data_IF_054657136015
#
_entry.id   IF_054657136015
#
_cell.length_a   1.000
_cell.length_b   1.000
_cell.length_c   1.000
_cell.angle_alpha   90.00
_cell.angle_beta   90.00
_cell.angle_gamma   90.00
#
_symmetry.space_group_name_H-M   'P 1'
#
loop_
_entity.id
_entity.type
_entity.pdbx_description
1 polymer ?
#
# COMPACT_ATOMS: atom_id res chain seq x y z
N UNK A 1 -1.82 -2.19 -19.62
CA UNK A 1 -2.30 -2.00 -18.23
C UNK A 1 -1.48 -2.74 -17.59
N UNK A 2 -1.16 -3.47 -17.36
CA UNK A 2 0.02 -4.04 -16.30
C UNK A 2 1.35 -3.35 -15.97
N UNK A 3 1.28 -2.73 -17.14
CA UNK A 3 3.34 -2.13 -16.76
C UNK A 3 2.71 -0.82 -15.39
N UNK A 4 1.93 -0.30 -15.99
CA UNK A 4 1.37 0.87 -14.65
C UNK A 4 1.01 0.42 -13.13
N UNK A 5 0.32 -0.60 -13.35
CA UNK A 5 0.09 -1.36 -12.50
C UNK A 5 1.10 -2.01 -11.60
N UNK A 6 2.15 -2.43 -12.24
CA UNK A 6 2.88 -3.35 -11.71
C UNK A 6 3.71 -2.13 -10.89
N UNK A 7 4.09 -1.08 -11.32
CA UNK A 7 4.66 0.23 -11.20
C UNK A 7 3.82 0.63 -9.50
N UNK A 8 2.76 0.96 -9.37
CA UNK A 8 2.14 0.81 -8.27
C UNK A 8 1.98 -0.21 -7.26
N UNK A 9 1.97 -1.17 -7.42
CA UNK A 9 2.30 -2.66 -6.65
C UNK A 9 3.93 -2.39 -5.94
N UNK A 10 4.77 -2.16 -6.91
CA UNK A 10 5.81 -2.08 -6.76
C UNK A 10 6.31 -0.51 -5.14
N UNK A 11 5.31 0.40 -5.26
CA UNK A 11 6.11 1.47 -4.78
C UNK A 11 4.92 1.15 -3.81
N UNK A 12 3.63 0.04 -3.75
CA UNK A 12 3.33 -0.24 -2.48
C UNK A 12 3.75 -1.22 -1.47
N UNK A 13 4.33 -1.83 -2.09
CA UNK A 13 5.43 -2.98 -1.66
C UNK A 13 6.69 -2.16 -0.86
N UNK A 14 7.64 -0.98 -1.26
CA UNK A 14 8.51 -0.27 -0.80
C UNK A 14 7.88 1.06 0.41
N UNK A 15 6.27 1.21 0.48
CA UNK A 15 5.93 1.57 1.20
C UNK A 15 5.71 0.73 2.44
N UNK A 16 5.09 -0.23 2.35
CA UNK A 16 4.90 -1.37 3.18
C UNK A 16 6.48 -1.65 3.81
N UNK A 17 7.41 -2.20 3.80
CA UNK A 17 8.63 -2.32 3.95
C UNK A 17 9.16 -1.92 4.81
N UNK A 18 9.16 -0.05 4.48
CA UNK A 18 9.57 1.25 5.01
C UNK A 18 8.31 1.09 6.36
N UNK A 19 7.24 0.87 6.60
CA UNK A 19 6.68 0.65 7.67
C UNK A 19 7.07 0.07 8.43
N UNK A 20 7.15 -1.14 7.66
CA UNK A 20 7.13 -2.05 8.60
C UNK A 20 8.77 -1.89 9.43
N UNK A 21 9.62 -1.29 8.95
CA UNK A 21 11.15 -0.95 9.61
C UNK A 21 10.57 -0.01 10.44
N UNK A 22 10.66 0.61 10.17
CA UNK A 22 9.76 1.97 11.28
C UNK A 22 9.41 1.67 12.69
N UNK A 23 8.71 0.52 12.35
CA UNK A 23 8.04 0.35 13.26
C UNK A 23 8.73 -1.25 13.89
N UNK A 24 9.88 -1.36 13.59
CA UNK A 24 10.51 -2.52 13.96
C UNK A 24 9.74 -3.72 14.20
N UNK A 25 9.22 -4.04 13.20
CA UNK A 25 8.38 -5.21 12.86
C UNK A 25 9.45 -5.87 11.79
N UNK A 26 8.83 -7.20 11.63
CA UNK A 26 9.64 -8.08 10.72
C UNK A 26 8.89 -8.28 9.37
N UNK A 27 9.77 -8.04 8.62
CA UNK A 27 9.30 -7.53 7.24
C UNK A 27 8.40 -9.09 6.33
N UNK A 28 7.61 -9.06 6.17
CA UNK A 28 6.89 -10.52 5.55
C UNK A 28 7.45 -10.73 4.23
N UNK A 29 7.29 -12.33 4.12
CA UNK A 29 7.63 -12.86 2.50
C UNK A 29 6.95 -11.81 1.68
N UNK A 30 7.55 -11.48 0.48
CA UNK A 30 7.44 -11.32 -0.86
C UNK A 30 6.12 -11.37 -1.11
N UNK A 31 5.55 -12.30 -1.07
CA UNK A 31 4.34 -13.18 -1.59
C UNK A 31 2.98 -11.97 -0.79
N UNK A 32 3.61 -11.86 0.25
CA UNK A 32 2.49 -11.83 1.67
C UNK A 32 2.31 -9.94 0.94
N UNK A 33 3.60 -9.64 1.28
CA UNK A 33 3.83 -8.00 0.29
C UNK A 33 2.75 -7.75 -0.62
N UNK A 34 3.23 -8.77 -1.77
CA UNK A 34 2.55 -8.30 -3.15
C UNK A 34 0.73 -8.43 -2.51
N UNK A 35 0.29 -9.73 -2.17
CA UNK A 35 -0.62 -9.52 -1.56
C UNK A 35 -1.85 -8.23 -1.21
N UNK A 36 -0.67 -7.62 -0.41
CA UNK A 36 -1.09 -6.52 0.63
C UNK A 36 -1.03 -5.16 -0.40
N UNK A 37 -0.43 -5.67 -1.38
CA UNK A 37 0.02 -4.42 -2.29
C UNK A 37 -1.30 -3.94 -3.27
N UNK A 38 -1.39 -5.67 -3.80
CA UNK A 38 -2.49 -5.41 -4.68
C UNK A 38 -4.16 -4.93 -4.15
N UNK A 39 -4.05 -5.13 -2.76
CA UNK A 39 -5.31 -4.70 -2.16
C UNK A 39 -5.36 -3.34 -1.95
N UNK A 40 -4.03 -2.26 -1.73
CA UNK A 40 -3.64 -1.40 -1.28
C UNK A 40 -4.12 -0.26 -2.76
N UNK A 41 -3.87 -1.39 -3.81
CA UNK A 41 -3.75 -0.17 -4.87
C UNK A 41 -5.15 -0.20 -5.50
N UNK A 42 -5.75 -1.36 -5.24
CA UNK A 42 -7.33 -1.48 -5.78
C UNK A 42 -8.00 -0.57 -5.12
N UNK A 43 -7.76 -0.59 -3.60
CA UNK A 43 -8.48 0.27 -2.70
C UNK A 43 -8.39 2.14 -3.11
N UNK A 44 -6.89 1.84 -3.57
CA UNK A 44 -6.45 3.88 -3.89
C UNK A 44 -7.34 4.07 -5.26
N UNK A 45 -7.19 3.08 -5.93
CA UNK A 45 -8.23 3.39 -7.08
C UNK A 45 -9.71 3.57 -7.07
N UNK A 46 -10.30 2.46 -6.35
CA UNK A 46 -11.30 3.13 -5.68
C UNK A 46 -11.60 4.08 -5.40
N UNK A 47 -10.80 4.85 -4.30
CA UNK A 47 -11.00 6.08 -3.13
C UNK A 47 -10.84 7.25 -4.34
N UNK A 48 -9.83 7.18 -5.32
CA UNK A 48 -9.40 8.29 -6.42
C UNK A 48 -10.47 8.12 -7.31
N UNK A 49 -11.43 6.92 -7.87
CA UNK A 49 -12.60 7.53 -8.12
C UNK A 49 -14.01 8.21 -7.81
N UNK A 50 -13.88 8.18 -6.45
CA UNK A 50 -14.67 8.87 -5.39
C UNK A 50 -14.42 9.69 -5.15
N UNK A 51 -13.48 10.31 -4.76
CA UNK A 51 -12.61 11.60 -4.14
C UNK A 51 -12.21 12.21 -4.88
N UNK A 52 -11.38 12.01 -6.00
CA UNK A 52 -10.23 11.95 -6.55
C UNK A 52 -9.19 12.31 -6.20
N UNK A 53 -8.35 12.96 -6.64
CA UNK A 53 -6.49 12.87 -5.96
C UNK A 53 -5.55 11.62 -6.47
N UNK A 54 -4.58 12.35 -5.64
CA UNK A 54 -3.56 11.22 -6.62
C UNK A 54 -2.95 9.77 -5.95
N UNK A 55 -3.08 8.58 -6.90
CA UNK A 55 -3.32 7.17 -6.43
C UNK A 55 -1.62 7.27 -5.23
N UNK A 56 -1.01 8.07 -5.95
CA UNK A 56 0.50 7.47 -4.88
C UNK A 56 0.00 7.92 -3.50
N UNK A 57 0.08 9.34 -3.24
CA UNK A 57 -1.10 9.26 -2.16
C UNK A 57 -1.70 8.85 -1.69
N UNK A 58 -2.86 8.28 -2.16
CA UNK A 58 -4.04 7.39 -1.62
C UNK A 58 -2.85 6.31 -0.72
N UNK A 59 -1.78 5.75 -1.93
CA UNK A 59 -1.27 4.34 -1.47
C UNK A 59 -0.95 4.58 -0.15
N UNK A 60 0.22 6.05 -0.01
CA UNK A 60 0.80 6.14 1.26
C UNK A 60 -0.23 6.34 2.26
N UNK A 61 -1.17 7.18 1.92
CA UNK A 61 -2.26 6.97 3.06
C UNK A 61 -2.82 5.55 3.95
N UNK A 62 -3.17 4.82 2.70
CA UNK A 62 -3.85 3.56 2.93
C UNK A 62 -2.56 2.89 3.81
N UNK A 63 -1.15 3.10 3.29
CA UNK A 63 -0.85 2.03 4.01
C UNK A 63 -0.12 2.46 5.72
N UNK A 64 -0.14 4.10 5.56
CA UNK A 64 -0.20 5.09 7.16
C UNK A 64 -1.12 4.81 7.81
N UNK A 65 -2.41 3.92 7.51
CA UNK A 65 -3.61 3.91 8.14
C UNK A 65 -3.79 2.08 8.61
N UNK A 66 -2.88 1.57 8.15
CA UNK A 66 -3.22 0.18 8.29
C UNK A 66 -2.14 0.30 10.22
N UNK A 67 -1.22 1.12 10.72
CA UNK A 67 -0.83 1.07 11.63
C UNK A 67 -1.81 1.28 12.38
N UNK A 68 -2.97 2.18 12.07
CA UNK A 68 -4.45 2.69 12.87
C UNK A 68 -5.14 1.26 13.43
N UNK A 69 -5.51 0.82 12.26
CA UNK A 69 -6.00 -0.48 12.33
C UNK A 69 -5.97 -1.60 12.94
N UNK A 70 -4.43 -1.83 13.42
CA UNK A 70 -3.90 -2.80 14.46
C UNK A 70 -4.35 -2.07 15.93
N UNK A 71 -4.45 -0.55 16.33
CA UNK A 71 -3.79 -0.31 17.05
C UNK A 71 -4.95 -0.43 18.25
N UNK A 72 -5.86 -1.41 18.58
CA UNK A 72 -6.94 -1.61 19.56
C UNK A 72 -7.23 -2.87 19.95
#
# INVERSE_FOLDING_TARGET
MGFLRRQEERLAIRFLVWKYQRMNLAVPALSNLQGQAGRIVDDAHRIARERGGNIISIIKELVDDLKKSRCF
#
